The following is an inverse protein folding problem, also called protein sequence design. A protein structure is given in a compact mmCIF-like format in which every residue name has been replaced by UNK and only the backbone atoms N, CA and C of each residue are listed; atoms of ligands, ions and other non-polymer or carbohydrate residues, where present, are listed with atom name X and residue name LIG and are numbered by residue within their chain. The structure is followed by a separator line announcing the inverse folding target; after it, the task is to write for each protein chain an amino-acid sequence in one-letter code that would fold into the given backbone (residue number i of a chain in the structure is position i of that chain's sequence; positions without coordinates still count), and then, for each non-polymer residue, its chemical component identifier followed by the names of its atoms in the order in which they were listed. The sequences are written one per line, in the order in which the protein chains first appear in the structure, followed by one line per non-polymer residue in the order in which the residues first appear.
data_IF_835227461232
#
_entry.id   IF_835227461232
#
_cell.length_a   1.000
_cell.length_b   1.000
_cell.length_c   1.000
_cell.angle_alpha   90.00
_cell.angle_beta   90.00
_cell.angle_gamma   90.00
#
_symmetry.space_group_name_H-M   'P 1'
#
loop_
_entity.id
_entity.type
_entity.pdbx_description
1 polymer ?
#
# COMPACT_ATOMS: atom_id res chain seq x y z
N UNK A 1 -24.74 11.29 -16.65
CA UNK A 1 -25.14 9.82 -17.21
C UNK A 1 -24.18 8.91 -15.80
N UNK A 2 -24.66 9.43 -14.44
CA UNK A 2 -23.72 8.23 -13.72
C UNK A 2 -23.94 7.32 -13.30
N UNK A 3 -22.97 6.33 -13.92
CA UNK A 3 -23.15 5.03 -13.24
C UNK A 3 -22.58 4.71 -12.10
N UNK A 4 -24.03 4.60 -11.26
CA UNK A 4 -24.15 4.85 -9.71
C UNK A 4 -23.89 3.41 -9.34
N UNK A 5 -23.71 2.05 -9.82
CA UNK A 5 -23.07 1.04 -9.34
C UNK A 5 -22.01 1.14 -7.83
N UNK A 6 -22.45 1.03 -6.92
CA UNK A 6 -21.66 0.90 -5.87
C UNK A 6 -20.36 0.38 -5.89
N UNK A 7 -19.70 1.17 -6.84
CA UNK A 7 -18.04 0.62 -7.42
C UNK A 7 -17.56 0.57 -5.54
N UNK A 8 -16.72 -0.49 -5.72
CA UNK A 8 -16.48 -1.10 -4.28
C UNK A 8 -15.39 -0.64 -4.14
N UNK A 9 -14.04 -1.29 -5.46
CA UNK A 9 -13.25 -0.95 -6.05
C UNK A 9 -12.48 -0.06 -6.93
N UNK A 10 -11.53 0.92 -6.85
CA UNK A 10 -11.72 1.40 -7.81
C UNK A 10 -9.45 1.02 -8.45
N UNK A 11 -10.21 0.57 -9.35
CA UNK A 11 -8.97 0.04 -9.94
C UNK A 11 -7.92 1.50 -11.00
N UNK A 12 -6.93 1.80 -10.59
CA UNK A 12 -6.00 3.18 -11.16
C UNK A 12 -4.79 2.31 -11.65
N UNK A 13 -4.61 2.35 -13.34
CA UNK A 13 -3.81 2.26 -13.78
C UNK A 13 -2.84 3.42 -13.90
N UNK A 14 -1.63 3.79 -13.50
CA UNK A 14 -0.76 4.57 -13.93
C UNK A 14 0.03 4.57 -14.99
N UNK A 15 0.94 5.36 -14.81
CA UNK A 15 1.90 5.60 -16.34
C UNK A 15 2.65 4.10 -16.54
N UNK A 16 3.05 4.49 -18.20
CA UNK A 16 3.88 2.91 -17.93
C UNK A 16 3.22 1.74 -17.07
N UNK A 17 2.02 1.55 -17.29
CA UNK A 17 1.21 0.15 -17.10
C UNK A 17 1.15 -0.67 -18.58
N UNK A 18 1.21 -0.06 -19.31
CA UNK A 18 1.08 -0.71 -20.51
C UNK A 18 2.14 -0.18 -21.60
N UNK A 19 3.41 -1.28 -22.04
CA UNK A 19 4.70 -0.79 -23.51
C UNK A 19 3.65 -1.32 -24.84
N UNK A 20 3.69 -0.72 -25.31
CA UNK A 20 3.23 -1.37 -26.61
C UNK A 20 2.08 -2.25 -26.53
N UNK A 21 1.08 -1.90 -25.97
CA UNK A 21 0.16 -2.31 -25.76
C UNK A 21 -0.21 -4.28 -24.94
N UNK A 22 1.16 -4.44 -24.57
CA UNK A 22 1.94 -5.31 -23.56
C UNK A 22 1.33 -4.65 -22.38
N UNK A 23 0.81 -5.78 -21.12
CA UNK A 23 1.19 -4.72 -19.50
C UNK A 23 2.62 -5.05 -19.35
N UNK A 24 2.81 -4.31 -18.39
CA UNK A 24 4.55 -4.41 -18.00
C UNK A 24 4.41 -5.17 -16.65
N UNK A 25 3.41 -6.04 -16.32
CA UNK A 25 3.43 -7.16 -14.91
C UNK A 25 3.83 -8.63 -15.92
N UNK A 26 3.66 -8.69 -17.21
CA UNK A 26 3.97 -9.51 -18.07
C UNK A 26 3.44 -9.77 -19.21
N UNK A 27 3.51 -10.55 -20.18
CA UNK A 27 3.03 -10.98 -22.03
C UNK A 27 1.44 -10.88 -22.03
N UNK A 28 1.11 -10.26 -21.38
CA UNK A 28 -0.81 -9.87 -21.45
C UNK A 28 -1.27 -8.60 -22.18
N UNK A 29 -1.96 -9.01 -23.22
CA UNK A 29 -2.72 -7.96 -23.82
C UNK A 29 -3.54 -7.06 -22.97
N UNK A 30 -3.49 -5.67 -23.51
CA UNK A 30 -4.72 -4.80 -22.46
C UNK A 30 -6.08 -5.61 -22.43
N UNK A 31 -6.90 -6.09 -23.57
CA UNK A 31 -7.67 -6.72 -23.32
C UNK A 31 -8.48 -8.10 -23.03
N UNK A 32 -6.99 -8.35 -23.29
CA UNK A 32 -7.44 -9.95 -21.92
C UNK A 32 -6.76 -9.39 -20.67
N UNK A 33 -5.64 -8.92 -20.46
CA UNK A 33 -6.26 -8.85 -18.72
C UNK A 33 -7.20 -7.71 -18.47
N UNK A 34 -8.03 -6.78 -19.36
CA UNK A 34 -9.67 -6.43 -18.75
C UNK A 34 -10.48 -7.31 -18.54
N UNK A 35 -10.30 -8.42 -19.38
CA UNK A 35 -10.97 -9.56 -19.52
C UNK A 35 -10.85 -10.38 -17.97
N UNK A 36 -9.76 -10.91 -17.94
CA UNK A 36 -9.28 -11.72 -16.47
C UNK A 36 -9.32 -10.34 -15.39
N UNK A 37 -9.55 -9.51 -15.16
CA UNK A 37 -9.51 -8.39 -14.44
C UNK A 37 -10.91 -8.50 -14.06
N UNK A 38 -12.48 -8.40 -15.10
CA UNK A 38 -13.47 -8.21 -15.02
C UNK A 38 -13.97 -9.66 -14.08
N UNK A 39 -13.31 -10.79 -14.92
CA UNK A 39 -13.81 -12.32 -14.21
C UNK A 39 -13.55 -12.31 -13.22
N UNK A 40 -12.51 -11.80 -12.71
CA UNK A 40 -12.08 -12.21 -11.05
C UNK A 40 -12.85 -11.00 -10.38
N UNK A 41 -13.70 -10.12 -10.91
CA UNK A 41 -14.18 -9.10 -9.97
C UNK A 41 -15.34 -9.67 -9.84
N UNK A 42 -15.88 -10.35 -10.97
CA UNK A 42 -17.41 -11.33 -10.97
C UNK A 42 -17.30 -12.19 -10.23
N UNK A 43 -16.12 -13.35 -9.91
CA UNK A 43 -15.91 -14.25 -8.66
C UNK A 43 -15.87 -13.80 -7.79
N UNK A 44 -15.60 -13.02 -7.10
CA UNK A 44 -15.13 -12.40 -6.28
C UNK A 44 -16.19 -10.96 -5.53
N UNK A 45 -17.56 -11.54 -6.43
CA UNK A 45 -18.34 -10.15 -6.35
C UNK A 45 -18.28 -8.61 -5.95
N UNK A 46 -17.65 -7.75 -6.50
CA UNK A 46 -17.23 -6.83 -6.88
C UNK A 46 -17.37 -5.99 -7.49
N UNK A 47 -17.60 -5.25 -7.92
CA UNK A 47 -17.65 -4.14 -8.87
C UNK A 47 -16.63 -3.55 -8.88
N UNK A 48 -15.88 -3.76 -9.61
CA UNK A 48 -14.24 -3.17 -10.49
C UNK A 48 -14.48 -1.83 -11.04
N UNK A 49 -14.10 -0.60 -10.96
CA UNK A 49 -13.79 0.63 -11.85
C UNK A 49 -12.60 0.73 -12.51
N UNK A 50 -12.12 -0.43 -13.37
CA UNK A 50 -11.04 -0.29 -14.38
C UNK A 50 -10.73 1.22 -15.30
N UNK A 51 -9.51 1.97 -14.84
CA UNK A 51 -9.26 2.77 -15.51
C UNK A 51 -7.60 3.23 -15.86
N UNK A 52 -7.10 3.10 -17.04
CA UNK A 52 -5.90 3.45 -17.62
C UNK A 52 -5.54 5.17 -17.58
N UNK A 53 -4.51 5.59 -17.27
CA UNK A 53 -3.89 6.83 -17.56
C UNK A 53 -2.74 7.27 -17.36
N UNK A 54 -2.31 8.13 -18.56
CA UNK A 54 -0.75 8.44 -18.98
C UNK A 54 -0.62 9.46 -18.32
N UNK A 55 -1.60 10.22 -17.62
CA UNK A 55 -1.49 11.95 -16.94
C UNK A 55 -1.69 12.13 -15.48
N UNK A 56 -0.93 11.91 -14.56
CA UNK A 56 -0.36 12.09 -13.21
C UNK A 56 -2.23 13.38 -12.48
N UNK A 57 -2.27 14.09 -13.85
CA UNK A 57 -3.42 14.96 -13.29
C UNK A 57 -4.52 14.35 -13.07
N UNK A 58 -5.08 13.55 -13.88
CA UNK A 58 -6.31 12.61 -14.20
C UNK A 58 -6.29 11.60 -13.09
N UNK A 59 -5.46 11.06 -12.40
CA UNK A 59 -4.99 10.25 -10.94
C UNK A 59 -5.30 10.82 -9.75
N UNK A 60 -4.90 12.29 -9.93
CA UNK A 60 -4.61 13.10 -8.83
C UNK A 60 -6.39 12.90 -8.56
N UNK A 61 -6.57 13.61 -9.63
CA UNK A 61 -8.27 13.98 -9.79
C UNK A 61 -9.11 12.81 -9.27
N UNK A 62 -8.64 11.43 -9.85
CA UNK A 62 -9.46 10.17 -9.07
C UNK A 62 -9.28 9.83 -7.84
N UNK A 63 -8.41 10.32 -7.55
CA UNK A 63 -7.48 9.97 -5.86
C UNK A 63 -8.83 10.86 -4.93
N UNK A 64 -8.65 11.80 -5.10
CA UNK A 64 -8.94 12.96 -4.32
C UNK A 64 -11.01 12.93 -4.42
N UNK A 65 -11.27 12.47 -5.23
CA UNK A 65 -12.93 12.14 -5.33
C UNK A 65 -12.90 10.84 -5.03
N UNK A 66 -11.80 9.87 -4.75
CA UNK A 66 -12.38 8.35 -3.71
C UNK A 66 -13.09 8.75 -3.19
N UNK A 67 -14.50 7.23 -2.73
CA UNK A 67 -14.89 7.32 -1.64
C UNK A 67 -14.23 6.83 -0.37
N UNK A 68 -14.58 7.32 0.89
CA UNK A 68 -14.11 6.74 1.75
C UNK A 68 -14.77 5.07 2.52
N UNK A 69 -15.51 4.53 1.57
CA UNK A 69 -15.70 3.06 1.41
C UNK A 69 -15.18 1.68 0.12
N UNK A 70 -14.38 3.09 -0.14
CA UNK A 70 -13.85 2.12 -1.28
C UNK A 70 -12.62 2.00 -1.04
N UNK A 71 -11.77 0.75 -2.02
CA UNK A 71 -10.79 0.69 -2.01
C UNK A 71 -10.15 0.68 -3.56
N UNK A 72 -8.64 1.83 -3.03
CA UNK A 72 -8.17 2.24 -4.08
C UNK A 72 -6.99 1.02 -4.71
N UNK A 73 -6.96 0.60 -5.77
CA UNK A 73 -5.97 -0.35 -5.99
C UNK A 73 -5.06 0.61 -6.91
N UNK A 74 -3.88 1.11 -6.91
CA UNK A 74 -3.29 1.48 -7.38
C UNK A 74 -2.04 0.68 -8.06
N UNK A 75 -2.09 0.65 -9.41
CA UNK A 75 -0.64 0.21 -10.03
C UNK A 75 0.30 1.30 -10.37
N UNK A 76 1.53 1.34 -10.14
CA UNK A 76 2.54 2.36 -10.42
C UNK A 76 3.64 2.09 -10.58
N UNK A 77 4.28 1.76 -11.87
CA UNK A 77 5.38 0.94 -12.27
C UNK A 77 6.75 1.57 -12.26
N UNK A 78 7.08 2.44 -11.42
CA UNK A 78 7.94 3.57 -11.37
C UNK A 78 7.63 3.70 -9.43
N UNK A 79 9.03 4.82 -9.51
CA UNK A 79 9.15 4.47 -7.97
C UNK A 79 8.06 5.87 -7.46
N UNK A 80 6.96 5.89 -6.92
CA UNK A 80 6.43 7.24 -6.40
C UNK A 80 6.93 8.11 -5.59
N UNK A 81 8.68 8.15 -5.28
CA UNK A 81 8.83 9.42 -4.46
C UNK A 81 9.36 10.12 -6.21
N UNK A 82 9.09 9.57 -7.31
CA UNK A 82 9.52 10.76 -8.29
C UNK A 82 8.53 11.60 -8.44
N UNK A 83 6.87 10.95 -8.10
CA UNK A 83 5.59 11.74 -8.30
C UNK A 83 5.69 12.74 -6.40
N UNK A 84 5.78 13.51 -6.26
CA UNK A 84 5.81 13.72 -4.83
C UNK A 84 3.99 14.30 -4.74
N UNK A 85 3.26 14.74 -5.45
CA UNK A 85 1.93 15.22 -5.65
C UNK A 85 1.18 13.96 -5.65
N UNK A 86 1.53 12.45 -5.86
CA UNK A 86 0.77 11.75 -6.12
C UNK A 86 0.71 11.23 -4.38
N UNK A 87 1.87 11.03 -3.91
CA UNK A 87 2.25 10.49 -2.37
C UNK A 87 1.78 11.70 -1.63
N UNK A 88 1.63 13.11 -1.68
CA UNK A 88 1.09 13.93 -0.70
C UNK A 88 -0.87 13.72 -0.89
N UNK A 89 -1.09 13.97 -2.31
CA UNK A 89 -2.57 13.06 -2.41
C UNK A 89 -3.40 12.05 -1.58
N UNK A 90 -2.03 10.76 -1.61
CA UNK A 90 -2.37 9.61 -0.88
C UNK A 90 -2.77 10.10 0.47
N UNK A 91 -1.70 10.99 1.11
CA UNK A 91 -1.71 11.33 2.20
C UNK A 91 -3.03 12.03 3.04
N UNK A 92 -4.04 12.57 1.62
CA UNK A 92 -4.68 13.62 1.71
C UNK A 92 -6.30 13.01 1.72
N UNK A 93 -6.15 11.76 1.24
CA UNK A 93 -7.68 11.04 1.14
C UNK A 93 -7.50 9.90 2.39
N UNK A 94 -8.96 9.65 2.75
CA UNK A 94 -9.36 8.50 3.91
C UNK A 94 -9.25 7.48 3.31
N UNK A 95 -9.67 7.39 1.98
CA UNK A 95 -9.76 6.03 1.18
C UNK A 95 -8.40 4.81 1.48
N UNK A 96 -8.86 3.81 1.61
CA UNK A 96 -7.84 2.39 1.64
C UNK A 96 -6.99 2.11 0.52
N UNK A 97 -5.38 2.42 0.48
CA UNK A 97 -5.26 2.44 -0.86
C UNK A 97 -4.23 1.05 -1.03
N UNK A 98 -3.84 0.39 -1.84
CA UNK A 98 -2.74 -0.54 -2.15
C UNK A 98 -2.27 -0.34 -3.52
N UNK A 99 -0.93 -0.31 -3.60
CA UNK A 99 -0.09 -0.02 -4.15
C UNK A 99 0.35 -1.64 -4.98
N UNK A 100 0.07 -1.62 -6.13
CA UNK A 100 0.96 -2.32 -7.16
C UNK A 100 1.54 -2.46 -8.34
N UNK A 101 2.94 -2.84 -8.48
CA UNK A 101 4.57 -2.76 -8.83
C UNK A 101 4.59 -3.64 -9.67
N UNK A 102 4.37 -4.38 -10.80
CA UNK A 102 4.72 -5.59 -11.01
C UNK A 102 6.29 -5.62 -10.80
N UNK A 103 7.25 -5.05 -11.30
CA UNK A 103 8.76 -4.83 -11.38
C UNK A 103 9.46 -4.89 -10.13
N UNK A 104 9.03 -4.95 -9.06
CA UNK A 104 9.66 -4.94 -8.04
C UNK A 104 10.16 -3.51 -7.56
N UNK A 105 9.42 -2.68 -7.73
CA UNK A 105 9.82 -1.25 -7.44
C UNK A 105 9.86 -0.72 -5.73
N UNK A 106 10.74 0.14 -5.39
CA UNK A 106 11.00 0.77 -4.17
C UNK A 106 10.24 2.22 -4.68
N UNK A 107 9.23 2.07 -3.89
CA UNK A 107 8.13 3.88 -3.59
C UNK A 107 8.69 4.84 -2.42
N UNK A 108 9.49 4.18 -1.87
CA UNK A 108 10.25 5.00 -0.49
C UNK A 108 8.82 5.10 0.44
N UNK A 109 8.91 6.22 1.22
CA UNK A 109 8.26 6.86 2.32
C UNK A 109 6.96 6.86 1.84
N UNK A 110 6.13 6.13 2.12
CA UNK A 110 4.64 6.04 1.89
C UNK A 110 3.67 6.62 3.10
N UNK A 111 2.75 7.13 2.77
CA UNK A 111 1.77 7.47 3.92
C UNK A 111 0.79 6.53 4.97
N UNK A 112 0.38 6.74 6.04
CA UNK A 112 -0.44 5.72 6.73
C UNK A 112 -2.09 5.11 5.72
N UNK A 113 -2.36 5.88 4.75
CA UNK A 113 -3.35 5.33 4.39
C UNK A 113 -3.40 4.27 2.64
N UNK A 114 -1.99 4.23 2.82
CA UNK A 114 -1.54 3.16 1.96
C UNK A 114 -1.50 1.66 2.65
N UNK A 115 -2.11 0.62 2.92
CA UNK A 115 -2.53 -0.46 3.48
C UNK A 115 -1.07 -1.37 3.32
N UNK A 116 -0.39 -1.30 1.94
CA UNK A 116 0.72 -2.43 1.55
C UNK A 116 0.66 -2.08 -0.02
N UNK A 117 2.15 -2.64 0.01
CA UNK A 117 2.79 -2.45 -1.37
C UNK A 117 2.72 -3.86 -1.35
N UNK A 118 2.01 -4.17 -3.09
CA UNK A 118 2.47 -5.50 -3.78
C UNK A 118 3.66 -5.27 -4.91
N UNK A 119 4.88 -5.72 -4.57
CA UNK A 119 5.80 -5.71 -5.98
C UNK A 119 6.46 -6.75 -5.68
N UNK A 120 6.91 -7.02 -7.35
CA UNK A 120 7.40 -8.60 -7.96
C UNK A 120 6.74 -9.53 -8.26
N UNK A 121 5.45 -9.13 -8.39
CA UNK A 121 4.19 -10.40 -8.53
C UNK A 121 4.11 -10.66 -10.06
N UNK A 122 4.52 -10.22 -11.14
CA UNK A 122 4.42 -10.15 -11.98
C UNK A 122 2.84 -9.96 -12.52
N UNK A 123 2.22 -10.90 -13.50
CA UNK A 123 1.04 -11.24 -14.04
C UNK A 123 0.33 -11.82 -12.16
N UNK A 124 0.34 -12.10 -11.42
CA UNK A 124 -0.18 -12.23 -10.32
C UNK A 124 -0.51 -11.10 -9.51
N UNK A 125 0.09 -10.15 -9.59
CA UNK A 125 0.05 -8.57 -9.12
C UNK A 125 -1.48 -8.24 -8.58
N UNK A 126 -2.33 -7.82 -9.38
CA UNK A 126 -3.87 -7.81 -9.81
C UNK A 126 -4.77 -8.78 -8.82
N UNK A 127 -4.17 -9.73 -9.34
CA UNK A 127 -5.31 -11.11 -8.84
C UNK A 127 -5.03 -10.74 -7.25
N UNK A 128 -3.95 -10.70 -6.59
CA UNK A 128 -3.13 -10.11 -5.12
C UNK A 128 -4.19 -9.67 -4.64
N UNK A 129 -3.68 -8.47 -5.45
CA UNK A 129 -4.22 -6.75 -5.26
C UNK A 129 -5.81 -7.08 -4.80
N UNK A 130 -6.97 -7.71 -5.53
CA UNK A 130 -8.27 -7.66 -6.13
C UNK A 130 -8.66 -8.51 -4.54
N UNK A 131 -7.52 -9.61 -4.36
CA UNK A 131 -8.06 -10.65 -2.90
C UNK A 131 -7.60 -9.50 -1.65
N UNK A 132 -7.02 -8.78 -2.07
CA UNK A 132 -6.71 -8.23 -0.48
C UNK A 132 -7.34 -7.15 -0.33
N UNK A 133 -8.23 -6.43 -1.50
CA UNK A 133 -9.24 -5.18 -1.57
C UNK A 133 -10.35 -6.08 -0.83
N UNK A 134 -10.70 -7.47 -1.32
CA UNK A 134 -11.76 -8.04 -0.85
C UNK A 134 -12.40 -8.21 0.51
N UNK A 135 -10.97 -8.55 1.12
CA UNK A 135 -10.80 -8.90 2.77
C UNK A 135 -10.66 -7.43 3.30
N UNK A 136 -10.07 -6.34 2.72
CA UNK A 136 -10.30 -4.94 3.77
C UNK A 136 -11.76 -4.57 3.77
N UNK A 137 -12.73 -4.63 2.52
CA UNK A 137 -13.80 -4.67 2.52
C UNK A 137 -14.82 -5.11 3.28
N UNK A 138 -14.33 -6.70 3.44
CA UNK A 138 -15.03 -7.68 4.24
C UNK A 138 -14.78 -7.00 6.01
N UNK A 139 -13.64 -7.07 6.23
CA UNK A 139 -13.41 -6.43 7.65
C UNK A 139 -14.07 -5.07 7.92
N UNK A 140 -14.11 -3.87 6.99
CA UNK A 140 -15.28 -2.82 7.37
C UNK A 140 -16.74 -2.82 7.76
N UNK A 141 -17.24 -3.99 7.25
CA UNK A 141 -18.37 -4.34 7.16
C UNK A 141 -18.50 -5.34 8.97
N UNK A 142 -17.40 -5.94 9.22
CA UNK A 142 -17.58 -6.64 10.88
C UNK A 142 -17.58 -5.18 11.74
N UNK A 143 -16.44 -4.47 11.61
CA UNK A 143 -16.14 -2.64 12.62
C UNK A 143 -17.86 -2.70 12.57
N UNK A 144 -18.23 -2.64 11.81
CA UNK A 144 -19.66 -1.53 11.53
C UNK A 144 -20.81 -2.00 12.81
N UNK A 145 -20.70 -3.60 12.60
CA UNK A 145 -21.77 -4.52 13.41
C UNK A 145 -21.17 -4.46 14.77
N UNK A 146 -19.86 -4.62 15.05
CA UNK A 146 -19.32 -3.90 16.56
C UNK A 146 -19.98 -2.98 17.43
N UNK A 147 -19.83 -2.52 16.44
CA UNK A 147 -19.96 -0.50 17.42
C UNK A 147 -21.43 -0.26 17.86
N UNK A 148 -22.37 -1.17 17.94
CA UNK A 148 -23.96 -1.14 18.49
C UNK A 148 -23.89 -1.97 19.86
N UNK A 149 -23.20 -2.35 20.62
CA UNK A 149 -23.14 -3.08 21.86
C UNK A 149 -22.11 -2.49 22.90
N UNK A 150 -21.22 -1.60 22.92
CA UNK A 150 -20.64 -1.62 24.24
C UNK A 150 -20.27 -0.09 24.35
N UNK A 151 -21.61 0.04 24.56
CA UNK A 151 -21.29 1.62 25.90
C UNK A 151 -22.33 1.15 27.69
N UNK A 152 -21.89 0.68 27.91
CA UNK A 152 -22.26 0.86 28.78
C UNK A 152 -21.89 -0.36 30.44
N UNK A 153 -21.36 0.39 31.42
CA UNK A 153 -20.56 0.33 32.55
C UNK A 153 -18.67 0.55 32.26
N UNK A 154 -18.28 1.60 33.30
CA UNK A 154 -18.07 2.10 34.63
C UNK A 154 -17.01 1.60 35.18
N UNK A 155 -16.69 3.16 35.03
CA UNK A 155 -15.73 2.90 36.04
C UNK A 155 -14.97 2.49 36.94
N UNK A 156 -13.46 2.12 37.02
CA UNK A 156 -12.94 2.14 38.77
C UNK A 156 -11.65 2.35 38.42
N UNK A 157 -11.31 3.21 39.53
CA UNK A 157 -9.95 3.69 39.42
C UNK A 157 -8.81 2.20 40.43
N UNK A 158 -7.65 2.38 40.11
CA UNK A 158 -7.15 1.90 41.44
C UNK A 158 -5.27 2.65 41.27
N UNK A 159 -4.73 3.23 41.56
CA UNK A 159 -3.01 4.00 41.55
C UNK A 159 -2.32 2.93 42.25
N UNK A 160 -1.20 2.21 41.88
CA UNK A 160 0.61 2.70 42.69
C UNK A 160 0.98 1.81 41.18
N UNK A 161 2.58 2.64 41.02
CA UNK A 161 3.38 2.89 41.55
C UNK A 161 4.97 2.53 41.47
N UNK A 162 5.54 3.22 41.06
CA UNK A 162 7.22 3.43 40.95
C UNK A 162 8.16 2.28 40.92
N UNK A 163 8.75 2.33 39.58
CA UNK A 163 10.40 2.06 39.24
C UNK A 163 10.72 1.06 38.34
N UNK A 164 11.82 2.18 37.50
CA UNK A 164 13.08 1.04 37.16
C UNK A 164 12.61 1.59 35.40
N UNK A 165 13.18 2.86 34.86
CA UNK A 165 14.42 2.81 33.38
C UNK A 165 14.76 1.42 33.29
N UNK A 166 14.99 0.96 32.60
CA UNK A 166 15.97 0.09 31.92
C UNK A 166 15.87 -0.07 30.56
N UNK A 167 16.49 0.60 29.50
CA UNK A 167 17.22 0.76 28.24
C UNK A 167 17.57 -0.72 27.56
N UNK A 168 16.74 -1.53 27.13
CA UNK A 168 17.19 -2.42 26.69
C UNK A 168 18.04 -2.40 25.56
N UNK A 169 19.44 -1.74 25.42
CA UNK A 169 20.16 -1.59 24.91
C UNK A 169 20.25 -3.05 23.44
N UNK A 170 19.46 -2.76 22.17
CA UNK A 170 20.57 -3.66 21.45
C UNK A 170 21.81 -3.99 20.92
N UNK A 171 21.87 -4.75 20.97
CA UNK A 171 23.50 -5.26 20.46
C UNK A 171 24.18 -5.09 19.65
N UNK A 172 24.84 -3.61 19.19
CA UNK A 172 25.74 -3.19 18.00
C UNK A 172 26.47 -3.93 17.56
N UNK A 173 26.06 -4.29 16.34
CA UNK A 173 27.39 -5.53 15.39
C UNK A 173 27.73 -4.69 14.54
N UNK A 174 29.12 -4.84 14.24
CA UNK A 174 29.84 -4.31 13.58
C UNK A 174 29.60 -4.70 11.97
N UNK A 175 28.77 -4.00 11.23
CA UNK A 175 28.68 -4.26 9.63
C UNK A 175 30.25 -4.60 8.89
N UNK A 176 31.62 -3.94 9.62
CA UNK A 176 32.93 -4.47 8.86
C UNK A 176 33.84 -5.44 9.10
N UNK A 177 33.59 -6.28 10.82
CA UNK A 177 34.09 -7.38 10.78
C UNK A 177 33.19 -8.00 11.53
N UNK A 178 31.99 -7.96 11.98
CA UNK A 178 30.99 -8.82 12.21
C UNK A 178 30.91 -8.88 13.49
N UNK A 179 31.56 -8.27 14.09
CA UNK A 179 31.43 -8.62 15.59
C UNK A 179 30.87 -7.79 16.33
N UNK A 180 29.74 -8.24 17.62
CA UNK A 180 28.87 -7.44 18.41
C UNK A 180 29.60 -6.84 19.76
N UNK A 181 29.30 -6.01 20.22
CA UNK A 181 29.98 -4.57 20.72
C UNK A 181 30.25 -3.11 20.37
N UNK A 182 30.15 -3.13 18.86
CA UNK A 182 30.77 -1.96 18.27
C UNK A 182 29.80 -1.59 16.87
N UNK A 183 29.76 -0.13 16.48
CA UNK A 183 29.23 0.10 14.86
C UNK A 183 30.74 -0.28 14.06
N UNK A 184 30.66 0.25 12.45
CA UNK A 184 31.22 0.09 11.78
C UNK A 184 32.31 1.60 12.16
N UNK A 185 31.84 2.95 12.87
CA UNK A 185 32.42 3.72 12.81
C UNK A 185 33.29 3.62 14.12
N UNK A 186 33.33 2.33 15.32
CA UNK A 186 33.85 2.06 16.41
C UNK A 186 34.91 0.67 15.84
N UNK A 187 35.11 0.49 15.03
CA UNK A 187 35.80 -0.89 14.97
C UNK A 187 37.37 -0.79 14.51
N UNK A 188 37.80 -1.51 15.33
CA UNK A 188 39.24 -1.38 15.49
C UNK A 188 40.04 -1.73 14.09
N UNK A 189 39.73 -2.21 12.88
CA UNK A 189 40.21 -2.39 11.65
C UNK A 189 39.17 -1.10 10.71
N UNK A 190 39.21 -0.19 11.06
CA UNK A 190 38.95 0.94 10.27
C UNK A 190 40.84 1.09 9.74
N UNK A 191 40.91 1.22 8.49
CA UNK A 191 41.93 2.19 7.57
C UNK A 191 41.84 3.63 8.22
N UNK A 192 42.03 3.46 8.97
CA UNK A 192 42.64 5.24 9.05
C UNK A 192 43.50 5.92 7.86
N UNK A 193 42.67 6.70 6.94
CA UNK A 193 43.46 7.10 5.33
C UNK A 193 44.25 8.27 6.14
N UNK A 194 45.79 7.99 6.03
CA UNK A 194 46.65 9.49 6.54
C UNK A 194 46.56 10.30 5.39
N UNK A 195 45.88 11.14 5.93
CA UNK A 195 46.28 12.84 4.88
C UNK A 195 47.66 12.98 5.18
#
# INVERSE_FOLDING_TARGET
MRDNALVNVLLLQGPCSFVRGVWTGGDIKRKELQHQIQALADDQKIVVKHREYDSEKIILHMLLEAREDQVVVLCWNISLAKSPFVVHALGLIQSRVIIVSPNNVDHGPLPASVVGVLSGFWNQSISLALSAATNLLAKQTDFSSAKNSQNSAGIASSKKGVLSAKTKKKALTCYLCGKEGHIRSKCPELPRNKV
#
